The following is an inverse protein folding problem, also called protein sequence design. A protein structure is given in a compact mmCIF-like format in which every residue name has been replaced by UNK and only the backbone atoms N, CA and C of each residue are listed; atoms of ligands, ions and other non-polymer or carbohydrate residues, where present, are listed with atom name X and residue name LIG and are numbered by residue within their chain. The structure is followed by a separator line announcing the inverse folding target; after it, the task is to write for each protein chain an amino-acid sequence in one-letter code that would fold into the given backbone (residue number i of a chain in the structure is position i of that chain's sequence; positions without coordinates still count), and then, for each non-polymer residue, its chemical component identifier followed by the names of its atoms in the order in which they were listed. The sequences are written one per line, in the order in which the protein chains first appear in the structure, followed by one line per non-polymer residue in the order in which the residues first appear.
data_IF_248591564614
#
_entry.id   IF_248591564614
#
_cell.length_a   1.000
_cell.length_b   1.000
_cell.length_c   1.000
_cell.angle_alpha   90.00
_cell.angle_beta   90.00
_cell.angle_gamma   90.00
#
_symmetry.space_group_name_H-M   'P 1'
#
loop_
_entity.id
_entity.type
_entity.pdbx_description
1 polymer ?
#
# COMPACT_ATOMS: atom_id res chain seq x y z
N UNK A 1 46.71 -5.73 -5.85
CA UNK A 1 45.69 -5.61 -6.18
C UNK A 1 44.84 -5.64 -4.36
N UNK A 2 45.09 -5.51 -3.39
CA UNK A 2 45.39 -3.82 -3.01
C UNK A 2 43.27 -3.17 -2.96
N UNK A 3 42.48 -3.24 -2.38
CA UNK A 3 41.67 -2.39 -1.78
C UNK A 3 40.89 -1.67 -2.86
N UNK A 4 39.23 -1.65 -2.28
CA UNK A 4 38.71 -0.50 -1.39
C UNK A 4 37.25 -0.79 -1.60
N UNK A 5 36.64 -1.44 -0.11
CA UNK A 5 34.86 -1.00 0.19
C UNK A 5 35.00 -0.06 0.92
N UNK A 6 34.74 0.91 1.05
CA UNK A 6 34.78 2.23 1.88
C UNK A 6 33.42 3.11 1.16
N UNK A 7 32.47 3.38 1.67
CA UNK A 7 31.88 4.05 2.65
C UNK A 7 30.72 4.13 2.43
N UNK A 8 29.82 3.98 3.65
CA UNK A 8 28.50 4.75 4.06
C UNK A 8 28.01 4.34 5.18
N UNK A 9 28.32 4.87 6.72
CA UNK A 9 27.65 5.61 7.50
C UNK A 9 28.34 6.50 8.68
N UNK A 10 28.25 7.71 8.61
CA UNK A 10 28.66 8.37 10.29
C UNK A 10 27.42 8.66 10.61
N UNK A 11 27.76 9.12 11.82
CA UNK A 11 27.19 10.08 12.65
C UNK A 11 25.23 9.81 12.57
N UNK A 12 24.93 9.44 13.50
CA UNK A 12 24.26 9.87 14.92
C UNK A 12 24.53 9.68 16.23
N UNK A 13 25.28 10.81 17.04
CA UNK A 13 25.50 11.23 18.06
C UNK A 13 24.32 10.49 19.11
N UNK A 14 24.23 10.45 20.24
CA UNK A 14 23.20 10.45 21.11
C UNK A 14 24.05 9.67 22.36
N UNK A 15 24.34 10.30 23.23
CA UNK A 15 25.21 10.23 24.45
C UNK A 15 24.07 9.53 25.78
N UNK A 16 24.42 8.86 26.60
CA UNK A 16 24.59 8.47 28.22
C UNK A 16 23.06 7.59 28.22
N UNK A 17 23.72 6.23 28.56
CA UNK A 17 23.44 5.85 29.73
C UNK A 17 23.68 4.19 30.01
N UNK A 18 25.13 3.77 30.55
CA UNK A 18 25.02 2.70 31.30
C UNK A 18 23.86 2.10 31.80
N UNK A 19 23.35 1.15 31.70
CA UNK A 19 22.59 -0.06 32.69
C UNK A 19 23.59 -1.11 32.60
N UNK A 20 24.02 -1.31 33.58
CA UNK A 20 24.65 -2.85 33.71
C UNK A 20 24.02 -4.31 34.50
N UNK A 21 23.24 -5.00 33.03
CA UNK A 21 22.30 -6.09 33.24
C UNK A 21 23.00 -7.16 34.24
N UNK A 22 22.70 -7.79 34.83
CA UNK A 22 23.04 -8.49 35.55
C UNK A 22 23.35 -9.67 35.61
N UNK A 23 24.40 -10.44 35.40
CA UNK A 23 24.78 -12.04 35.22
C UNK A 23 23.78 -12.78 35.40
N UNK A 24 23.20 -13.57 34.50
CA UNK A 24 22.30 -15.05 35.02
C UNK A 24 22.26 -15.81 33.92
N UNK A 25 22.54 -16.73 33.89
CA UNK A 25 22.92 -17.62 32.24
C UNK A 25 20.84 -18.02 32.08
N UNK A 26 20.54 -17.89 30.97
CA UNK A 26 19.70 -18.86 30.69
C UNK A 26 20.45 -19.59 29.54
N UNK A 27 20.68 -21.04 30.18
CA UNK A 27 20.66 -22.50 29.71
C UNK A 27 19.69 -22.87 29.06
N UNK A 28 19.38 -22.61 27.58
CA UNK A 28 18.33 -23.33 26.99
C UNK A 28 18.83 -23.29 25.21
N UNK A 29 20.30 -23.93 24.64
CA UNK A 29 20.34 -23.47 23.49
C UNK A 29 19.29 -23.83 22.59
N UNK A 30 18.47 -23.12 21.83
CA UNK A 30 17.89 -23.68 20.45
C UNK A 30 19.00 -23.94 19.35
N UNK A 31 19.75 -24.98 19.27
CA UNK A 31 20.19 -25.42 18.47
C UNK A 31 19.40 -25.89 17.23
N UNK A 32 19.70 -24.95 16.19
CA UNK A 32 19.45 -25.43 15.36
C UNK A 32 20.06 -26.09 14.19
N UNK A 33 19.64 -27.73 13.99
CA UNK A 33 20.64 -28.67 14.04
C UNK A 33 20.39 -28.55 12.51
N UNK A 34 21.32 -27.75 12.29
CA UNK A 34 22.28 -27.93 10.63
C UNK A 34 23.30 -29.32 10.11
N UNK A 35 22.58 -30.17 9.83
CA UNK A 35 23.35 -31.67 9.72
C UNK A 35 22.64 -32.89 9.94
N UNK A 36 22.01 -33.01 9.02
CA UNK A 36 21.40 -34.30 8.18
C UNK A 36 20.75 -33.79 6.60
N UNK A 37 21.08 -34.08 5.93
CA UNK A 37 21.32 -34.62 4.52
C UNK A 37 19.82 -35.67 4.27
N UNK A 38 18.60 -34.79 4.78
CA UNK A 38 17.61 -34.88 3.62
C UNK A 38 17.12 -34.34 2.61
N UNK A 39 18.01 -34.05 1.67
CA UNK A 39 17.76 -33.38 0.18
C UNK A 39 15.75 -33.34 0.09
N UNK A 40 15.41 -32.00 0.98
CA UNK A 40 13.75 -31.67 1.07
C UNK A 40 13.67 -31.38 -0.30
N UNK A 41 12.97 -32.04 -1.41
CA UNK A 41 12.40 -31.73 -2.56
C UNK A 41 12.13 -30.95 -2.84
N UNK A 42 12.79 -29.96 -4.04
CA UNK A 42 12.22 -28.61 -4.35
C UNK A 42 11.25 -28.50 -4.46
N UNK A 43 11.25 -26.69 -3.81
CA UNK A 43 9.97 -25.66 -3.00
C UNK A 43 8.95 -26.20 -4.01
N UNK A 44 7.54 -27.13 -3.65
CA UNK A 44 6.61 -26.95 -3.99
C UNK A 44 5.89 -25.76 -3.92
N UNK A 45 5.99 -24.86 -2.91
CA UNK A 45 5.79 -23.37 -2.29
C UNK A 45 6.26 -22.43 -3.85
N UNK A 46 7.06 -22.47 -4.24
CA UNK A 46 7.18 -21.75 -5.97
C UNK A 46 6.22 -22.32 -6.64
N UNK A 47 5.94 -23.10 -6.90
CA UNK A 47 5.07 -22.90 -8.10
C UNK A 47 3.90 -21.87 -7.69
N UNK A 48 3.28 -22.38 -6.47
CA UNK A 48 2.20 -21.52 -6.07
C UNK A 48 2.18 -20.15 -6.24
N UNK A 49 3.26 -19.98 -5.59
CA UNK A 49 3.55 -18.32 -5.86
C UNK A 49 3.78 -18.25 -7.48
N UNK A 50 4.24 -18.71 -8.62
CA UNK A 50 4.24 -18.75 -9.62
C UNK A 50 2.80 -18.79 -10.32
N UNK A 51 1.65 -18.60 -9.93
CA UNK A 51 0.90 -19.36 -10.18
C UNK A 51 -0.20 -17.53 -9.76
N UNK A 52 0.42 -17.23 -8.76
CA UNK A 52 -0.46 -15.89 -8.34
C UNK A 52 0.13 -15.00 -9.01
N UNK A 53 1.70 -15.05 -9.33
CA UNK A 53 2.15 -13.81 -9.59
C UNK A 53 1.97 -12.65 -10.36
N UNK A 54 0.81 -12.56 -11.17
CA UNK A 54 0.18 -11.21 -11.59
C UNK A 54 -0.23 -10.84 -10.88
N UNK A 55 -0.83 -11.49 -9.81
CA UNK A 55 -2.37 -10.63 -9.10
C UNK A 55 -1.94 -9.82 -8.21
N UNK A 56 -0.34 -9.49 -7.32
CA UNK A 56 -0.42 -8.66 -7.03
C UNK A 56 0.08 -7.04 -7.82
N UNK A 57 0.93 -7.06 -8.83
CA UNK A 57 1.08 -6.18 -9.34
C UNK A 57 -0.23 -5.34 -10.05
N UNK A 58 -1.12 -6.27 -10.83
CA UNK A 58 -2.01 -6.02 -11.18
C UNK A 58 -3.09 -5.30 -10.10
N UNK A 59 -3.61 -5.55 -8.95
CA UNK A 59 -4.59 -5.21 -7.65
C UNK A 59 -3.60 -3.72 -7.70
N UNK A 60 -2.21 -3.25 -7.40
CA UNK A 60 -1.76 -2.01 -7.17
C UNK A 60 -2.17 -1.12 -8.59
N UNK A 61 -1.83 -1.52 -9.81
CA UNK A 61 -2.19 -0.97 -10.64
C UNK A 61 -3.45 0.07 -10.76
N UNK A 62 -4.68 -1.04 -10.27
CA UNK A 62 -6.33 -0.87 -10.52
C UNK A 62 -6.11 0.50 -9.49
N UNK A 63 -5.40 -0.38 -8.33
CA UNK A 63 -5.75 0.82 -6.74
C UNK A 63 -5.24 2.26 -7.30
N UNK A 64 -3.83 2.36 -7.80
CA UNK A 64 -3.64 3.71 -8.71
C UNK A 64 -4.58 4.12 -9.47
N UNK A 65 -5.25 3.10 -10.52
CA UNK A 65 -6.20 4.09 -11.58
C UNK A 65 -7.33 5.16 -10.71
N UNK A 66 -7.86 4.26 -9.95
CA UNK A 66 -8.94 4.76 -8.72
C UNK A 66 -8.40 6.01 -8.11
N UNK A 67 -6.88 5.91 -7.57
CA UNK A 67 -6.11 7.18 -6.54
C UNK A 67 -6.30 8.24 -7.84
N UNK A 68 -5.68 7.87 -8.91
CA UNK A 68 -5.66 8.92 -9.91
C UNK A 68 -6.83 9.60 -10.25
N UNK A 69 -7.94 8.78 -10.83
CA UNK A 69 -9.14 9.37 -10.76
C UNK A 69 -9.76 10.15 -9.78
N UNK A 70 -9.78 9.92 -8.57
CA UNK A 70 -10.09 10.58 -7.27
C UNK A 70 -8.86 12.15 -7.25
N UNK A 71 -7.83 12.04 -7.17
CA UNK A 71 -6.86 13.09 -7.44
C UNK A 71 -7.08 14.19 -8.78
N UNK A 72 -7.16 13.63 -9.78
CA UNK A 72 -7.38 14.48 -10.72
C UNK A 72 -9.04 15.45 -10.58
N UNK A 73 -9.90 14.56 -10.68
CA UNK A 73 -10.78 15.68 -10.42
C UNK A 73 -11.02 16.52 -9.05
N UNK A 74 -10.26 15.98 -7.96
CA UNK A 74 -9.98 16.90 -7.08
C UNK A 74 -9.47 18.53 -7.15
N UNK A 75 -8.37 18.01 -7.98
CA UNK A 75 -7.18 19.07 -8.71
C UNK A 75 -8.27 20.05 -9.53
N UNK A 76 -9.10 18.70 -10.53
CA UNK A 76 -9.74 19.81 -12.15
C UNK A 76 -10.74 20.87 -10.78
N UNK A 77 -11.58 20.72 -9.81
CA UNK A 77 -12.80 21.09 -9.27
C UNK A 77 -11.78 22.80 -8.22
N UNK A 78 -10.75 22.49 -7.93
CA UNK A 78 -10.41 23.72 -7.62
C UNK A 78 -9.48 24.31 -8.34
N UNK A 79 -9.14 24.37 -9.88
CA UNK A 79 -8.86 25.04 -10.51
C UNK A 79 -9.48 25.71 -11.95
N UNK A 80 -11.50 25.30 -11.19
CA UNK A 80 -11.51 25.68 -12.17
C UNK A 80 -12.02 26.80 -12.69
N UNK A 81 -11.82 27.78 -12.39
CA UNK A 81 -11.98 29.12 -12.99
C UNK A 81 -10.56 29.36 -13.73
N UNK A 82 -9.10 28.78 -13.49
CA UNK A 82 -8.00 28.86 -14.17
C UNK A 82 -7.80 28.06 -15.05
N UNK A 83 -8.37 27.94 -16.23
CA UNK A 83 -7.91 26.81 -17.44
C UNK A 83 -6.92 26.58 -17.86
N UNK A 84 -6.06 27.19 -17.52
CA UNK A 84 -3.99 26.99 -17.69
C UNK A 84 -3.80 26.38 -16.59
N UNK A 85 -3.75 26.85 -15.53
CA UNK A 85 -3.55 26.29 -14.37
C UNK A 85 -4.44 24.70 -14.15
N UNK A 86 -5.42 24.82 -13.96
CA UNK A 86 -6.21 23.24 -14.56
C UNK A 86 -5.30 22.71 -15.44
N UNK A 87 -5.08 22.75 -16.84
CA UNK A 87 -4.29 22.24 -17.82
C UNK A 87 -3.09 21.83 -17.20
N UNK A 88 -2.51 22.36 -16.80
CA UNK A 88 -1.46 22.05 -16.01
C UNK A 88 -0.86 21.08 -14.82
N UNK A 89 -1.89 21.83 -13.68
CA UNK A 89 -2.17 20.57 -12.79
C UNK A 89 -2.55 19.15 -13.12
N UNK A 90 -3.26 19.20 -13.85
CA UNK A 90 -3.71 17.87 -14.34
C UNK A 90 -2.73 16.94 -14.96
N UNK A 91 -1.87 17.51 -15.82
CA UNK A 91 -0.87 16.82 -16.42
C UNK A 91 0.72 16.68 -15.78
N UNK A 92 0.80 17.50 -14.50
CA UNK A 92 1.77 17.36 -13.44
C UNK A 92 1.63 15.84 -12.80
N UNK A 93 0.26 16.11 -12.19
CA UNK A 93 -0.60 15.25 -11.28
C UNK A 93 -0.32 13.59 -12.07
N UNK A 94 -1.19 13.60 -13.45
CA UNK A 94 -1.14 12.30 -13.89
C UNK A 94 0.61 11.82 -14.02
N UNK A 95 1.56 12.51 -14.83
CA UNK A 95 2.54 12.44 -14.89
C UNK A 95 3.31 11.80 -13.45
N UNK A 96 3.39 12.04 -12.59
CA UNK A 96 3.59 11.72 -11.30
C UNK A 96 2.91 10.67 -10.59
N UNK A 97 1.63 10.11 -10.86
CA UNK A 97 1.18 9.05 -10.48
C UNK A 97 1.77 8.29 -11.68
N UNK A 98 1.81 8.23 -12.84
CA UNK A 98 2.14 7.34 -13.26
C UNK A 98 3.54 6.84 -13.06
N UNK A 99 3.73 7.78 -12.82
CA UNK A 99 5.79 7.05 -12.51
C UNK A 99 5.93 6.60 -11.23
N UNK A 100 4.65 6.87 -10.31
CA UNK A 100 5.00 6.38 -9.17
C UNK A 100 3.89 4.87 -9.06
N UNK A 101 2.76 4.60 -9.73
CA UNK A 101 2.49 3.40 -10.23
C UNK A 101 3.20 2.40 -10.79
N UNK A 102 4.00 2.85 -11.70
CA UNK A 102 5.46 1.72 -12.39
C UNK A 102 6.11 1.43 -11.06
N UNK A 103 6.85 2.03 -10.45
CA UNK A 103 7.65 2.17 -9.09
C UNK A 103 6.88 0.80 -8.39
N UNK A 104 5.84 1.54 -7.95
CA UNK A 104 4.77 0.46 -7.04
C UNK A 104 4.87 -0.88 -7.77
N UNK A 105 4.97 -1.22 -8.86
CA UNK A 105 4.15 -2.34 -9.50
C UNK A 105 5.48 -2.95 -9.73
N UNK A 106 6.53 -2.59 -9.74
CA UNK A 106 8.04 -2.85 -9.82
C UNK A 106 8.63 -3.47 -8.59
N UNK A 107 7.97 -3.08 -7.72
CA UNK A 107 7.98 -3.25 -5.60
C UNK A 107 7.31 -4.45 -5.56
N UNK A 108 6.14 -4.91 -6.26
CA UNK A 108 5.43 -5.61 -5.79
C UNK A 108 5.78 -6.84 -6.91
N UNK A 109 6.47 -6.72 -8.22
CA UNK A 109 7.04 -8.05 -9.37
C UNK A 109 8.50 -8.46 -8.33
N UNK A 110 9.29 -7.28 -7.11
CA UNK A 110 10.38 -7.54 -6.78
C UNK A 110 9.79 -8.93 -5.71
N UNK A 111 8.64 -8.43 -4.71
CA UNK A 111 8.40 -8.94 -3.56
C UNK A 111 7.98 -10.51 -4.14
N UNK A 112 7.24 -10.33 -5.56
CA UNK A 112 6.59 -12.20 -5.64
C UNK A 112 7.97 -12.53 -5.87
N UNK A 113 8.73 -11.90 -6.59
CA UNK A 113 10.10 -13.10 -6.94
C UNK A 113 10.95 -13.60 -5.67
N UNK A 114 10.81 -12.37 -4.71
CA UNK A 114 11.84 -12.52 -3.75
C UNK A 114 11.28 -13.94 -3.04
N UNK A 115 9.59 -13.61 -2.77
CA UNK A 115 8.86 -15.40 -2.47
C UNK A 115 9.04 -16.41 -3.28
N UNK A 116 9.90 -16.28 -4.86
CA UNK A 116 10.04 -17.57 -5.79
C UNK A 116 11.21 -18.08 -4.85
N UNK A 117 12.06 -17.62 -4.65
CA UNK A 117 13.51 -17.84 -4.64
C UNK A 117 13.68 -18.45 -3.25
N UNK A 118 13.16 -18.12 -2.06
CA UNK A 118 12.98 -18.58 -0.86
C UNK A 118 11.87 -19.56 -0.25
N UNK A 119 12.23 -20.45 0.72
CA UNK A 119 11.26 -21.30 1.45
C UNK A 119 11.52 -20.62 3.08
N UNK A 120 11.49 -18.72 3.44
CA UNK A 120 11.53 -18.57 4.83
C UNK A 120 10.47 -18.97 5.30
N UNK A 121 10.91 -19.72 6.42
CA UNK A 121 9.80 -20.43 7.06
C UNK A 121 9.49 -19.99 8.85
N UNK A 122 11.01 -19.19 9.35
CA UNK A 122 11.05 -18.51 10.64
C UNK A 122 10.57 -17.45 11.11
N UNK A 123 9.50 -17.61 10.75
CA UNK A 123 7.58 -16.88 10.91
C UNK A 123 7.12 -17.88 12.44
N UNK A 124 7.06 -17.50 13.82
CA UNK A 124 6.78 -18.48 15.21
C UNK A 124 5.41 -19.01 14.56
N UNK A 125 4.50 -18.22 14.11
CA UNK A 125 3.31 -18.46 13.60
C UNK A 125 3.33 -19.86 12.33
N UNK A 126 4.47 -20.29 11.76
CA UNK A 126 4.66 -21.19 10.92
C UNK A 126 4.31 -22.38 11.84
N UNK A 127 5.04 -22.80 12.67
CA UNK A 127 5.43 -23.78 13.59
C UNK A 127 4.08 -24.32 14.33
N UNK A 128 2.73 -23.04 14.63
CA UNK A 128 2.11 -23.22 15.52
C UNK A 128 1.01 -23.46 14.13
N UNK A 129 1.37 -22.78 13.24
CA UNK A 129 -0.39 -23.52 12.15
C UNK A 129 0.36 -24.55 11.62
N UNK A 130 1.55 -25.13 11.36
CA UNK A 130 2.02 -26.79 11.28
C UNK A 130 1.54 -27.44 12.80
N UNK A 131 1.61 -27.08 13.15
CA UNK A 131 1.56 -28.19 14.71
C UNK A 131 -0.48 -28.28 14.64
N UNK A 132 -1.25 -27.15 14.15
CA UNK A 132 -2.50 -27.66 14.51
C UNK A 132 -2.93 -28.79 12.73
N UNK A 133 -2.27 -27.91 12.16
CA UNK A 133 -2.35 -29.19 10.81
C UNK A 133 -2.01 -29.99 10.69
N UNK A 134 -0.98 -30.70 11.70
CA UNK A 134 -0.52 -31.77 11.88
C UNK A 134 -1.48 -32.90 13.23
N UNK A 135 -2.50 -31.89 13.82
CA UNK A 135 -2.83 -32.71 14.81
C UNK A 135 -4.34 -33.86 14.19
N UNK A 136 -4.41 -33.52 12.84
CA UNK A 136 -5.40 -34.54 11.99
C UNK A 136 -4.50 -35.42 11.43
N UNK A 137 -3.70 -35.27 11.54
CA UNK A 137 -3.05 -37.05 11.30
C UNK A 137 -3.63 -38.25 11.81
N UNK A 138 -3.94 -38.48 12.68
CA UNK A 138 -4.51 -39.74 13.22
C UNK A 138 -5.95 -40.00 12.64
N UNK A 139 -6.69 -38.84 11.98
CA UNK A 139 -8.22 -39.36 11.58
C UNK A 139 -7.55 -39.28 10.13
N UNK A 140 -6.61 -38.60 9.29
CA UNK A 140 -6.24 -39.08 7.96
C UNK A 140 -5.81 -40.63 7.81
N UNK A 141 -4.71 -41.10 9.06
CA UNK A 141 -4.08 -42.34 8.73
C UNK A 141 -5.44 -43.20 9.45
N UNK A 142 -5.98 -43.09 9.49
CA UNK A 142 -6.99 -44.36 10.01
C UNK A 142 -8.30 -44.19 8.86
N UNK A 143 -8.55 -43.34 7.63
CA UNK A 143 -8.79 -43.03 6.97
C UNK A 143 -8.32 -44.03 5.99
N UNK A 144 -6.86 -43.74 5.70
CA UNK A 144 -5.90 -44.65 4.97
C UNK A 144 -5.98 -46.39 5.16
N UNK A 145 -5.70 -46.36 6.30
CA UNK A 145 -5.89 -47.83 7.00
C UNK A 145 -7.02 -48.59 7.05
N UNK A 146 -8.12 -47.96 7.61
CA UNK A 146 -9.77 -49.14 7.11
C UNK A 146 -10.23 -48.49 5.60
N UNK A 147 -10.08 -49.76 5.07
CA UNK A 147 -10.84 -49.55 3.97
C UNK A 147 -12.59 -49.81 3.99
N UNK A 148 -13.37 -50.19 4.95
CA UNK A 148 -14.36 -49.91 5.46
C UNK A 148 -14.99 -48.66 5.62
N UNK A 149 -13.84 -47.74 6.08
CA UNK A 149 -13.82 -46.30 6.04
C UNK A 149 -14.74 -45.67 4.87
N UNK A 150 -15.48 -44.87 4.87
CA UNK A 150 -15.44 -43.29 3.39
C UNK A 150 -14.44 -42.97 3.14
N UNK A 151 -14.12 -43.11 1.40
CA UNK A 151 -12.87 -42.55 0.98
C UNK A 151 -12.90 -41.28 1.25
N UNK A 152 -13.94 -40.88 1.28
CA UNK A 152 -14.37 -39.12 1.39
C UNK A 152 -13.56 -38.63 2.88
N UNK A 153 -12.56 -37.37 3.12
CA UNK A 153 -12.46 -37.23 4.26
C UNK A 153 -12.27 -35.67 4.21
N UNK A 154 -12.94 -34.87 5.12
CA UNK A 154 -13.06 -33.40 5.05
C UNK A 154 -11.63 -33.23 5.86
N UNK A 155 -10.46 -32.34 5.48
CA UNK A 155 -9.63 -31.88 6.64
C UNK A 155 -9.40 -30.07 6.51
N UNK A 156 -8.60 -29.95 7.71
CA UNK A 156 -9.23 -28.14 7.75
C UNK A 156 -7.72 -27.46 6.93
N UNK A 157 -8.09 -26.14 5.87
CA UNK A 157 -7.34 -25.93 5.50
C UNK A 157 -7.11 -26.70 3.84
N UNK A 158 -7.32 -27.50 3.43
CA UNK A 158 -7.40 -28.58 2.25
C UNK A 158 -9.07 -28.55 1.82
N UNK A 159 -9.59 -29.19 2.75
CA UNK A 159 -11.16 -29.25 1.99
C UNK A 159 -11.18 -30.59 2.26
N UNK A 160 -12.53 -31.69 1.05
CA UNK A 160 -12.79 -32.76 1.25
C UNK A 160 -11.58 -33.59 0.32
N UNK A 161 -11.08 -34.19 0.68
CA UNK A 161 -9.93 -35.53 -0.26
C UNK A 161 -10.23 -36.43 0.06
N UNK A 162 -10.30 -37.55 -1.49
CA UNK A 162 -10.70 -38.47 -1.92
C UNK A 162 -9.14 -39.69 -1.30
N UNK A 163 -9.22 -40.42 -0.39
CA UNK A 163 -7.88 -41.06 -0.09
C UNK A 163 -8.47 -42.62 -0.73
N UNK A 164 -9.23 -42.58 -1.42
CA UNK A 164 -9.67 -44.10 -2.03
C UNK A 164 -8.15 -45.12 -2.67
N UNK A 165 -7.36 -44.08 -3.70
CA UNK A 165 -6.30 -44.34 -4.46
C UNK A 165 -5.11 -43.89 -3.43
N UNK A 166 -5.08 -43.56 -2.08
CA UNK A 166 -3.73 -43.66 -1.45
C UNK A 166 -3.57 -44.93 -0.97
N UNK A 167 -4.70 -45.33 -0.49
CA UNK A 167 -4.72 -46.72 0.20
C UNK A 167 -3.68 -47.60 -0.38
N UNK A 168 -3.11 -47.60 -1.32
CA UNK A 168 -2.59 -48.59 -2.09
C UNK A 168 -1.01 -48.15 -1.97
N UNK A 169 -1.05 -47.32 -1.49
CA UNK A 169 1.01 -46.38 -1.42
C UNK A 169 0.70 -46.07 0.04
N UNK A 170 0.99 -46.90 0.84
CA UNK A 170 1.25 -46.62 2.42
C UNK A 170 2.36 -46.30 3.01
N UNK A 171 3.40 -46.53 1.97
CA UNK A 171 4.75 -46.33 2.42
C UNK A 171 5.78 -45.09 2.50
N UNK A 172 4.77 -44.55 1.63
CA UNK A 172 4.96 -42.92 1.33
C UNK A 172 4.06 -41.93 1.93
N UNK A 173 2.56 -42.66 2.32
CA UNK A 173 1.59 -41.55 2.81
C UNK A 173 1.69 -40.60 3.75
N UNK A 174 2.10 -41.07 4.85
CA UNK A 174 2.59 -39.82 6.11
C UNK A 174 3.61 -39.37 5.65
N UNK A 175 4.93 -38.84 5.00
CA UNK A 175 5.70 -37.76 4.38
C UNK A 175 4.75 -36.84 3.33
N UNK A 176 4.02 -37.54 2.31
CA UNK A 176 3.45 -36.62 1.52
C UNK A 176 2.13 -36.20 2.48
N UNK A 177 1.60 -36.53 3.61
CA UNK A 177 0.71 -36.05 4.10
C UNK A 177 1.48 -34.40 4.91
N UNK A 178 2.67 -34.60 5.26
CA UNK A 178 3.33 -33.83 6.48
C UNK A 178 3.89 -32.74 5.69
N UNK A 179 4.60 -33.19 4.05
CA UNK A 179 4.59 -32.01 3.59
C UNK A 179 3.39 -31.28 3.03
N UNK A 180 2.30 -31.70 2.75
CA UNK A 180 1.42 -31.03 2.44
C UNK A 180 0.90 -30.16 3.53
N UNK A 181 1.17 -30.62 4.69
CA UNK A 181 0.85 -29.97 6.08
C UNK A 181 1.63 -28.69 6.01
N UNK A 182 2.70 -28.57 5.75
CA UNK A 182 3.91 -27.69 5.72
C UNK A 182 3.71 -27.02 4.63
N UNK A 183 3.33 -27.31 3.35
CA UNK A 183 3.31 -26.26 2.26
C UNK A 183 1.95 -25.26 2.47
N UNK A 184 1.13 -25.99 2.93
CA UNK A 184 -0.20 -25.07 3.92
C UNK A 184 -0.05 -24.17 4.56
N UNK A 185 0.83 -24.86 5.53
CA UNK A 185 1.30 -23.44 6.93
C UNK A 185 2.19 -22.44 6.23
N UNK A 186 3.05 -22.97 5.41
CA UNK A 186 4.00 -21.92 4.35
C UNK A 186 3.18 -21.09 3.95
N UNK A 187 2.27 -21.59 2.74
CA UNK A 187 1.49 -20.81 1.79
C UNK A 187 0.35 -19.58 2.49
N UNK A 188 -0.07 -19.86 3.83
CA UNK A 188 -0.99 -19.15 4.52
C UNK A 188 0.16 -18.05 4.63
N UNK A 189 1.40 -17.98 5.41
CA UNK A 189 2.32 -17.02 5.91
C UNK A 189 3.07 -16.13 4.38
N UNK A 190 2.91 -16.80 3.34
CA UNK A 190 3.68 -15.69 2.29
C UNK A 190 2.41 -15.28 1.78
N UNK A 191 0.85 -16.03 1.75
CA UNK A 191 -0.20 -14.79 1.17
C UNK A 191 -0.13 -13.64 1.92
N UNK A 192 -0.20 -13.50 3.76
CA UNK A 192 -0.21 -12.50 4.58
C UNK A 192 1.35 -11.40 4.19
N UNK A 193 2.40 -12.14 3.81
CA UNK A 193 3.36 -11.25 3.73
C UNK A 193 2.87 -10.21 2.51
N UNK A 194 2.51 -10.64 1.47
CA UNK A 194 2.52 -10.23 0.17
C UNK A 194 1.70 -9.11 0.67
N UNK A 195 0.22 -9.31 0.84
CA UNK A 195 -0.89 -8.42 1.34
C UNK A 195 -0.25 -7.27 1.79
N UNK A 196 0.20 -8.00 3.17
CA UNK A 196 1.21 -6.86 4.21
C UNK A 196 1.66 -5.65 3.42
N UNK A 197 2.82 -6.42 2.40
CA UNK A 197 3.66 -5.52 1.31
C UNK A 197 2.69 -4.87 1.11
N UNK A 198 2.03 -5.01 0.03
CA UNK A 198 0.96 -3.98 -0.73
C UNK A 198 0.39 -2.80 0.17
N UNK A 199 -0.02 -3.75 0.90
CA UNK A 199 -1.16 -2.60 2.03
C UNK A 199 -0.10 -1.20 2.06
N UNK A 200 0.94 -1.40 3.15
CA UNK A 200 1.92 -0.91 3.27
C UNK A 200 3.03 -0.14 2.44
N UNK A 201 3.19 -0.57 1.34
CA UNK A 201 3.60 0.21 0.07
C UNK A 201 2.41 0.94 -0.33
N UNK A 202 1.55 0.83 -0.43
CA UNK A 202 0.25 1.61 -1.27
C UNK A 202 0.32 2.60 0.41
N UNK A 203 -0.18 2.53 0.90
CA UNK A 203 -0.03 3.70 1.95
C UNK A 203 1.21 4.97 2.10
N UNK A 204 2.08 3.91 2.39
CA UNK A 204 3.49 4.55 2.35
C UNK A 204 3.60 6.07 0.66
N UNK A 205 3.49 5.13 -0.15
CA UNK A 205 3.52 5.78 -1.50
C UNK A 205 2.19 6.85 -1.41
N UNK A 206 1.29 6.43 -1.05
CA UNK A 206 -0.18 7.54 -1.16
C UNK A 206 0.22 8.58 -0.38
N UNK A 207 0.86 8.83 0.87
CA UNK A 207 1.28 9.82 1.88
C UNK A 207 2.70 10.56 1.17
N UNK A 208 3.66 9.83 0.66
CA UNK A 208 4.62 10.85 -0.01
C UNK A 208 3.92 11.15 -0.98
N UNK A 209 3.04 10.90 -1.99
CA UNK A 209 2.45 11.57 -3.07
C UNK A 209 2.03 12.93 -2.87
N UNK A 210 1.37 13.11 -1.56
CA UNK A 210 0.20 13.64 -1.20
C UNK A 210 1.11 14.93 -0.15
N UNK A 211 1.82 14.61 0.69
CA UNK A 211 2.78 15.18 1.73
C UNK A 211 4.37 16.06 0.94
N UNK A 212 4.58 15.20 0.08
CA UNK A 212 5.88 15.32 -0.50
C UNK A 212 6.51 15.87 -2.03
N UNK A 213 5.59 15.29 -2.60
CA UNK A 213 5.46 14.95 -4.12
C UNK A 213 5.32 16.36 -5.06
N UNK A 214 3.87 16.06 -4.67
CA UNK A 214 2.61 16.56 -5.74
C UNK A 214 2.88 18.02 -5.55
N UNK A 215 2.97 19.13 -4.32
CA UNK A 215 3.18 20.28 -5.02
C UNK A 215 4.34 20.37 -5.17
N UNK A 216 5.63 19.79 -5.28
CA UNK A 216 6.82 19.97 -6.07
C UNK A 216 6.87 19.45 -7.55
N UNK A 217 5.86 18.87 -7.88
CA UNK A 217 5.59 18.52 -9.11
C UNK A 217 5.10 19.96 -9.77
N UNK A 218 3.65 19.99 -9.35
CA UNK A 218 2.96 21.04 -9.49
C UNK A 218 3.68 22.30 -9.87
N UNK A 219 4.63 22.81 -8.62
CA UNK A 219 5.18 24.10 -9.14
C UNK A 219 6.51 23.67 -10.24
N UNK A 220 6.77 22.87 -10.28
CA UNK A 220 7.93 22.75 -11.06
C UNK A 220 7.07 22.78 -12.65
N UNK A 221 6.28 22.49 -12.84
CA UNK A 221 5.28 22.42 -14.18
C UNK A 221 5.13 23.77 -13.93
N UNK A 222 4.90 24.57 -13.04
CA UNK A 222 4.60 25.55 -13.03
C UNK A 222 4.97 26.77 -13.52
N UNK A 223 6.44 26.85 -13.02
CA UNK A 223 7.24 28.01 -12.98
C UNK A 223 8.28 27.73 -14.08
N UNK A 224 7.96 26.23 -15.15
CA UNK A 224 8.53 26.69 -16.03
C UNK A 224 10.22 26.51 -16.44
N UNK A 225 10.75 26.55 -17.59
CA UNK A 225 12.45 26.65 -17.50
C UNK A 225 12.60 28.36 -17.73
N UNK A 226 11.77 28.83 -17.98
CA UNK A 226 11.89 30.69 -18.31
C UNK A 226 11.19 31.44 -16.89
N UNK A 227 10.39 30.79 -16.00
CA UNK A 227 10.47 31.82 -14.83
C UNK A 227 8.79 32.44 -14.82
N UNK A 228 8.58 32.78 -16.09
CA UNK A 228 7.24 33.57 -16.54
C UNK A 228 5.79 33.42 -16.51
N UNK A 229 5.94 31.72 -16.30
CA UNK A 229 4.67 31.31 -16.58
C UNK A 229 3.48 31.77 -15.79
N UNK A 230 3.88 31.50 -14.48
CA UNK A 230 2.64 31.84 -13.35
C UNK A 230 1.30 32.61 -13.47
N UNK A 231 2.08 33.67 -14.04
CA UNK A 231 0.96 35.17 -14.17
C UNK A 231 0.24 34.48 -15.08
N UNK A 232 0.36 34.12 -16.28
CA UNK A 232 -0.54 33.39 -17.52
C UNK A 232 -1.44 32.62 -16.77
N UNK A 233 -0.56 31.62 -16.14
CA UNK A 233 -1.63 30.46 -15.67
C UNK A 233 -2.64 30.99 -14.90
N UNK A 234 -2.27 31.83 -13.88
CA UNK A 234 -3.60 32.48 -13.12
C UNK A 234 -4.38 33.44 -13.81
N UNK A 235 -4.62 33.66 -15.18
CA UNK A 235 -5.29 33.64 -15.53
C UNK A 235 -6.74 33.31 -15.70
N UNK A 236 -8.15 34.31 -15.31
CA UNK A 236 -9.34 33.49 -15.06
C UNK A 236 -10.07 33.59 -16.69
N UNK A 237 -11.05 32.43 -16.29
CA UNK A 237 -11.68 32.24 -17.53
C UNK A 237 -12.55 33.37 -17.39
N UNK A 238 -12.89 33.88 -19.12
CA UNK A 238 -13.11 35.04 -19.38
C UNK A 238 -14.69 35.03 -18.84
N UNK A 239 -15.85 34.06 -18.76
CA UNK A 239 -17.16 33.85 -18.01
C UNK A 239 -17.11 34.27 -16.24
N UNK A 240 -15.89 34.38 -15.57
CA UNK A 240 -15.52 34.24 -14.49
C UNK A 240 -15.41 35.92 -14.03
N UNK A 241 -14.17 36.48 -14.59
CA UNK A 241 -14.22 37.53 -15.01
C UNK A 241 -15.34 38.49 -15.38
N UNK A 242 -16.28 38.07 -16.06
CA UNK A 242 -17.10 38.80 -16.43
C UNK A 242 -18.06 38.82 -15.24
N UNK A 243 -18.66 37.72 -14.99
CA UNK A 243 -19.38 37.82 -13.68
C UNK A 243 -19.21 38.69 -12.75
N UNK A 244 -17.23 38.38 -12.31
CA UNK A 244 -16.80 38.85 -10.96
C UNK A 244 -17.03 40.53 -11.47
N UNK A 245 -16.32 41.00 -12.19
CA UNK A 245 -16.83 42.87 -12.51
C UNK A 245 -18.65 42.80 -12.50
N UNK A 246 -19.42 42.56 -13.02
CA UNK A 246 -20.79 42.48 -13.14
C UNK A 246 -20.77 42.76 -11.50
N UNK A 247 -20.61 41.65 -10.49
CA UNK A 247 -21.51 41.51 -9.42
C UNK A 247 -20.53 42.51 -8.60
N UNK A 248 -19.44 43.14 -8.84
CA UNK A 248 -18.61 44.06 -8.43
C UNK A 248 -19.02 45.59 -8.38
N UNK A 249 -19.82 45.82 -10.09
CA UNK A 249 -20.47 47.15 -10.29
C UNK A 249 -21.70 47.25 -9.73
N UNK A 250 -22.52 45.73 -9.18
CA UNK A 250 -24.06 45.83 -8.29
C UNK A 250 -23.36 46.05 -7.08
N UNK A 251 -22.35 45.56 -6.08
CA UNK A 251 -21.95 45.60 -4.83
C UNK A 251 -21.33 47.65 -4.93
N UNK A 252 -21.12 47.97 -5.68
CA UNK A 252 -20.43 49.39 -5.79
C UNK A 252 -21.89 50.19 -5.71
N UNK A 253 -22.70 50.06 -6.76
CA UNK A 253 -24.12 50.09 -6.39
C UNK A 253 -24.66 50.57 -5.09
N UNK A 254 -25.16 49.18 -4.79
CA UNK A 254 -25.45 48.88 -3.53
C UNK A 254 -25.00 49.92 -2.20
N UNK A 255 -23.52 50.03 -2.20
CA UNK A 255 -23.05 50.61 -1.38
C UNK A 255 -23.34 52.34 -1.16
N UNK A 256 -23.68 52.57 -2.92
CA UNK A 256 -23.86 54.29 -2.53
C UNK A 256 -25.16 55.09 -2.32
N UNK A 257 -26.22 53.51 -2.93
CA UNK A 257 -27.65 53.58 -2.38
C UNK A 257 -27.51 53.34 -1.18
N UNK A 258 -27.43 52.82 0.02
CA UNK A 258 -26.84 52.62 0.94
C UNK A 258 -26.72 54.26 1.98
N UNK A 259 -25.02 54.74 1.34
CA UNK A 259 -25.17 56.08 2.07
C UNK A 259 -26.31 56.97 1.54
N UNK A 260 -27.03 57.11 0.20
CA UNK A 260 -27.70 58.03 0.22
C UNK A 260 -29.01 57.91 1.60
N UNK A 261 -29.33 56.83 1.79
CA UNK A 261 -30.52 56.50 2.22
C UNK A 261 -30.17 56.47 4.05
N UNK A 262 -28.63 56.18 4.56
CA UNK A 262 -28.10 56.78 5.55
C UNK A 262 -28.24 58.62 5.69
N UNK A 263 -28.29 59.19 4.72
CA UNK A 263 -27.88 60.64 4.53
C UNK A 263 -29.64 61.15 5.07
N UNK A 264 -30.43 60.56 4.32
CA UNK A 264 -32.31 60.76 4.36
C UNK A 264 -32.42 60.42 5.85
N UNK A 265 -31.73 59.19 6.67
CA UNK A 265 -32.82 59.12 7.97
C UNK A 265 -31.81 59.89 8.74
N UNK A 266 -30.75 60.41 8.28
CA UNK A 266 -30.48 61.70 9.15
C UNK A 266 -31.04 62.75 9.69
N UNK A 267 -31.69 63.34 7.97
CA UNK A 267 -32.61 64.11 8.47
C UNK A 267 -33.92 63.88 8.69
N UNK A 268 -34.27 63.11 8.70
CA UNK A 268 -35.75 62.86 9.50
C UNK A 268 -35.01 62.52 11.38
N UNK A 269 -34.61 62.42 11.23
CA UNK A 269 -34.00 62.00 13.02
C UNK A 269 -33.45 63.79 13.59
N UNK A 270 -32.67 64.75 12.40
CA UNK A 270 -32.68 65.94 12.68
C UNK A 270 -34.39 66.37 12.97
N UNK A 271 -35.09 66.37 12.18
CA UNK A 271 -36.43 67.39 12.22
C UNK A 271 -37.03 67.26 13.16
N UNK A 272 -37.53 65.54 13.86
CA UNK A 272 -38.11 65.52 15.11
C UNK A 272 -37.74 66.54 16.56
N UNK A 273 -36.16 67.01 16.48
CA UNK A 273 -35.81 67.42 17.53
C UNK A 273 -36.20 69.16 17.82
N UNK A 274 -36.81 69.52 17.12
CA UNK A 274 -36.83 71.30 16.81
C UNK A 274 -38.39 71.44 17.22
N UNK A 275 -39.48 71.24 17.73
CA UNK A 275 -40.59 71.26 18.01
C UNK A 275 -40.55 71.28 19.14
#
# INVERSE_FOLDING_TARGET
MAAHCRSASIMLSGGHSALKMPSGRPDRHYKCRAGGETTFPPPTGSRKVKGISSKPPSFVARVWDYIEGVVIRVLMRHSENYPQLQSSMRRAASNLINKTKEKAMDRMMENVEMEKLTDYTCNPKYMLEWNNLMSQQNKFMDAINRRSKSSNINLEAIGEVDVANLRDRKDQIQDAFDLKMRITAYWKIVLGRIVDSMALHLLFDMQNLVNSEMEAEIVGELIGPNGGGIEKMLEEAPSVAAKRDKLNRSVRLLRECAAVVAKIMDKINCEDYND
#
